data_IF_958428456124
#
_entry.id   IF_958428456124
#
_cell.length_a   1.000
_cell.length_b   1.000
_cell.length_c   1.000
_cell.angle_alpha   90.00
_cell.angle_beta   90.00
_cell.angle_gamma   90.00
#
_symmetry.space_group_name_H-M   'P 1'
#
loop_
_entity.id
_entity.type
_entity.pdbx_description
1 polymer ?
#
# COMPACT_ATOMS: atom_id res chain seq x y z
N UNK A 1 18.58 -0.74 -6.49
CA UNK A 1 17.25 -0.37 -6.76
C UNK A 1 17.05 0.75 -5.26
N UNK A 2 17.92 2.38 -5.77
CA UNK A 2 17.55 3.22 -4.81
C UNK A 2 16.03 3.66 -3.67
N UNK A 3 14.55 3.21 -4.44
CA UNK A 3 13.75 3.05 -4.13
C UNK A 3 13.14 1.63 -4.28
N UNK A 4 12.00 1.05 -3.23
CA UNK A 4 11.65 -0.26 -3.68
C UNK A 4 10.09 -0.22 -4.07
N UNK A 5 9.66 1.45 -4.36
CA UNK A 5 8.58 2.14 -5.16
C UNK A 5 8.38 1.59 -6.73
N UNK A 6 7.50 0.64 -7.04
CA UNK A 6 7.54 0.68 -8.55
C UNK A 6 5.57 1.07 -8.92
N UNK A 7 5.54 1.74 -9.98
CA UNK A 7 4.84 2.15 -10.56
C UNK A 7 4.66 1.46 -11.90
N UNK A 8 3.62 1.12 -12.24
CA UNK A 8 3.15 0.43 -14.09
C UNK A 8 3.33 1.71 -15.19
N UNK A 9 3.62 2.57 -14.58
CA UNK A 9 3.52 3.59 -15.32
C UNK A 9 4.58 4.84 -15.21
N UNK A 10 5.14 5.52 -16.36
CA UNK A 10 6.27 6.67 -15.55
C UNK A 10 7.87 5.37 -15.12
N UNK A 11 8.66 6.47 -14.18
CA UNK A 11 9.61 5.91 -13.95
C UNK A 11 10.93 6.50 -12.99
N UNK A 12 11.62 6.15 -12.32
CA UNK A 12 12.50 6.65 -11.41
C UNK A 12 13.63 6.42 -12.02
N UNK A 13 14.35 7.31 -12.83
CA UNK A 13 16.38 7.51 -13.31
C UNK A 13 16.75 7.80 -11.46
N UNK A 14 18.07 7.70 -12.04
CA UNK A 14 18.80 7.38 -10.66
C UNK A 14 18.81 9.25 -10.34
N UNK A 15 18.44 8.58 -8.77
CA UNK A 15 18.86 10.73 -8.03
C UNK A 15 17.33 11.18 -8.42
N UNK A 16 16.44 10.26 -8.53
CA UNK A 16 14.89 11.00 -8.31
C UNK A 16 13.88 10.44 -7.27
N UNK A 17 14.45 9.13 -6.69
CA UNK A 17 13.57 8.79 -5.52
C UNK A 17 14.08 8.21 -4.14
N UNK A 18 15.39 8.42 -4.02
CA UNK A 18 15.91 8.17 -2.83
C UNK A 18 15.46 8.60 -1.42
N UNK A 19 15.01 8.05 -0.47
CA UNK A 19 14.35 8.48 0.81
C UNK A 19 12.53 8.64 0.54
N UNK A 20 12.45 7.99 -0.77
CA UNK A 20 10.80 7.91 -1.41
C UNK A 20 9.87 8.20 -0.13
N UNK A 21 9.20 8.79 0.37
CA UNK A 21 7.22 9.16 1.37
C UNK A 21 6.66 8.31 0.64
N UNK A 22 5.89 7.58 1.66
CA UNK A 22 4.30 7.42 1.10
C UNK A 22 3.28 7.17 1.86
N UNK A 23 2.27 8.22 2.11
CA UNK A 23 1.30 7.91 2.58
C UNK A 23 0.19 7.23 2.55
N UNK A 24 -0.61 6.40 3.11
CA UNK A 24 -1.60 5.67 2.50
C UNK A 24 -3.00 6.30 3.61
N UNK A 25 -3.83 7.17 3.13
CA UNK A 25 -5.10 7.65 3.86
C UNK A 25 -6.35 6.80 3.31
N UNK A 26 -6.89 6.25 4.44
CA UNK A 26 -8.54 5.50 4.40
C UNK A 26 -9.17 6.61 3.09
N UNK A 27 -9.93 6.49 2.31
CA UNK A 27 -10.89 7.10 1.85
C UNK A 27 -12.67 7.61 2.89
N UNK A 28 -12.44 8.26 3.07
CA UNK A 28 -14.12 8.35 3.45
C UNK A 28 -15.10 7.96 3.03
N UNK A 29 -15.67 6.76 3.70
CA UNK A 29 -16.55 6.38 2.82
C UNK A 29 -18.45 6.72 3.10
N UNK A 30 -18.24 7.35 4.31
CA UNK A 30 -19.96 7.92 4.79
C UNK A 30 -19.84 8.36 6.01
N UNK A 31 -20.95 8.96 6.35
CA UNK A 31 -20.50 9.77 7.82
C UNK A 31 -22.10 9.03 8.98
N UNK A 32 -21.88 9.44 9.73
CA UNK A 32 -23.01 8.87 11.04
C UNK A 32 -24.02 9.65 11.06
N UNK A 33 -24.97 9.51 10.65
CA UNK A 33 -26.26 10.01 10.87
C UNK A 33 -27.43 9.42 11.89
N UNK A 34 -28.02 10.28 12.16
CA UNK A 34 -29.27 9.98 12.68
C UNK A 34 -30.34 9.84 12.59
N UNK A 35 -31.05 8.95 12.26
CA UNK A 35 -32.39 8.36 12.52
C UNK A 35 -33.52 9.36 12.57
N UNK A 36 -34.73 9.23 12.68
CA UNK A 36 -35.97 9.70 13.06
C UNK A 36 -36.28 9.46 14.14
N UNK A 37 -35.51 8.34 14.49
CA UNK A 37 -36.50 7.35 15.99
C UNK A 37 -34.91 8.00 16.79
N UNK A 38 -33.85 8.72 16.87
CA UNK A 38 -32.67 9.15 17.37
C UNK A 38 -31.44 8.27 17.43
N UNK A 39 -31.59 6.86 16.66
CA UNK A 39 -30.43 6.21 16.79
C UNK A 39 -28.91 6.64 15.79
N UNK A 40 -27.89 6.24 15.80
CA UNK A 40 -27.02 6.76 14.73
C UNK A 40 -26.74 5.41 14.24
N UNK A 41 -26.19 5.80 12.50
CA UNK A 41 -26.42 4.69 11.85
C UNK A 41 -24.88 5.42 10.73
N UNK A 42 -24.43 4.63 10.44
CA UNK A 42 -23.16 4.80 9.44
C UNK A 42 -23.54 4.48 8.23
N UNK A 43 -23.65 5.50 7.44
CA UNK A 43 -24.06 5.47 5.72
C UNK A 43 -23.33 5.01 4.65
N UNK A 44 -21.89 4.54 5.43
CA UNK A 44 -21.18 4.15 4.13
C UNK A 44 -21.26 2.91 4.49
N UNK A 45 -20.54 2.33 2.99
CA UNK A 45 -20.11 1.20 2.65
C UNK A 45 -18.94 0.28 2.88
N UNK A 46 -19.32 -1.05 3.77
CA UNK A 46 -18.31 -1.61 4.41
C UNK A 46 -17.39 -2.44 3.33
N UNK A 47 -17.65 -2.56 2.39
CA UNK A 47 -16.74 -2.76 1.22
C UNK A 47 -15.75 -1.77 0.60
N UNK A 48 -16.18 -0.84 0.58
CA UNK A 48 -15.40 0.46 0.23
C UNK A 48 -14.32 0.85 1.08
N UNK A 49 -12.86 0.12 1.25
CA UNK A 49 -12.33 0.01 2.39
C UNK A 49 -10.81 0.98 1.29
N UNK A 50 -11.00 1.77 0.53
CA UNK A 50 -10.11 2.06 -0.45
C UNK A 50 -9.15 3.25 0.01
N UNK A 51 -7.95 3.71 -0.62
CA UNK A 51 -7.03 4.34 -0.01
C UNK A 51 -6.57 5.43 -0.92
N UNK A 52 -6.85 6.49 -0.33
CA UNK A 52 -5.37 7.92 -0.67
C UNK A 52 -4.26 6.97 -0.62
N UNK A 53 -3.24 7.24 -1.68
CA UNK A 53 -2.05 7.45 -1.56
C UNK A 53 -1.15 8.71 -2.18
N UNK A 54 -0.07 9.36 -1.21
CA UNK A 54 0.21 10.22 -1.72
C UNK A 54 1.67 10.18 -1.41
N UNK A 55 2.59 10.10 -2.67
CA UNK A 55 3.80 9.67 -2.88
C UNK A 55 5.06 10.99 -2.92
N UNK A 56 5.75 11.42 -2.20
CA UNK A 56 6.62 12.13 -2.32
C UNK A 56 8.08 11.93 -1.75
N UNK A 57 9.08 12.92 -2.75
CA UNK A 57 10.54 12.81 -2.74
C UNK A 57 10.52 14.11 -2.72
N UNK A 58 12.24 14.21 -2.07
CA UNK A 58 13.04 15.52 -2.56
C UNK A 58 14.63 14.87 -3.28
N UNK A 59 15.29 15.28 -4.16
CA UNK A 59 16.45 14.23 -4.73
C UNK A 59 16.61 15.63 -6.09
N UNK A 60 17.83 15.11 -6.55
CA UNK A 60 18.26 15.77 -7.67
C UNK A 60 18.16 15.55 -9.00
N UNK A 61 17.12 14.77 -9.00
CA UNK A 61 16.47 14.69 -10.34
C UNK A 61 14.73 14.50 -10.39
N UNK A 62 14.24 15.10 -11.40
CA UNK A 62 13.05 14.46 -11.74
C UNK A 62 12.73 13.08 -11.93
N UNK A 63 11.64 12.82 -11.33
CA UNK A 63 11.03 11.42 -11.71
C UNK A 63 10.50 11.83 -13.23
N UNK A 64 10.10 10.43 -14.09
CA UNK A 64 9.61 10.37 -15.23
C UNK A 64 7.79 10.46 -15.25
N UNK A 65 7.21 11.16 -15.59
CA UNK A 65 5.53 11.78 -15.43
C UNK A 65 4.82 10.78 -16.58
N UNK A 66 6.10 10.13 -17.30
CA UNK A 66 5.21 9.93 -18.54
C UNK A 66 3.94 8.69 -18.32
N UNK A 67 3.01 8.92 -18.85
CA UNK A 67 1.87 7.98 -18.71
C UNK A 67 1.25 8.56 -17.32
N UNK A 68 1.50 9.33 -16.49
CA UNK A 68 1.26 9.91 -15.22
C UNK A 68 -0.02 10.79 -15.08
N UNK A 69 -0.58 11.23 -16.49
CA UNK A 69 -1.72 12.35 -16.30
C UNK A 69 -2.46 12.18 -15.11
N UNK A 70 -3.78 13.22 -14.99
CA UNK A 70 -4.63 13.00 -14.23
C UNK A 70 -5.82 12.42 -14.71
N UNK A 71 -6.29 11.84 -14.14
CA UNK A 71 -7.37 10.71 -14.47
C UNK A 71 -6.77 8.54 -14.93
N UNK A 72 -5.50 9.09 -15.61
CA UNK A 72 -4.95 7.85 -15.92
C UNK A 72 -4.99 6.33 -14.88
N UNK A 73 -4.89 5.11 -14.92
CA UNK A 73 -5.02 4.21 -14.09
C UNK A 73 -3.40 4.01 -14.03
N UNK A 74 -2.64 3.56 -12.49
CA UNK A 74 -1.38 3.01 -12.79
C UNK A 74 -1.59 1.70 -11.52
N UNK A 75 -0.63 1.09 -11.67
CA UNK A 75 -0.60 -0.12 -10.62
C UNK A 75 0.39 0.48 -9.73
N UNK A 76 0.59 0.68 -8.29
CA UNK A 76 1.32 0.82 -7.19
C UNK A 76 1.90 -0.10 -6.67
N UNK A 77 3.28 -0.70 -6.47
CA UNK A 77 3.93 -1.36 -5.67
C UNK A 77 4.32 -0.80 -4.53
N UNK A 78 3.27 -0.17 -3.34
CA UNK A 78 3.17 0.63 -2.52
C UNK A 78 4.64 0.29 -1.62
N UNK A 79 5.52 1.20 -1.11
CA UNK A 79 6.20 0.96 -0.22
C UNK A 79 5.78 1.04 1.82
N UNK A 80 4.57 1.53 1.86
CA UNK A 80 4.21 1.60 2.71
C UNK A 80 3.65 -0.06 3.06
N UNK A 81 3.62 -0.66 4.45
CA UNK A 81 3.25 -1.67 5.02
C UNK A 81 2.04 -1.85 5.09
N UNK A 82 1.22 -3.19 4.64
CA UNK A 82 -0.51 -3.10 5.53
C UNK A 82 0.31 -4.05 6.51
N UNK A 83 -0.89 -4.48 7.39
CA UNK A 83 -1.11 -5.41 8.41
C UNK A 83 -2.58 -6.06 8.28
N UNK A 84 -2.81 -8.01 8.26
CA UNK A 84 -4.01 -8.24 8.55
C UNK A 84 -3.60 -9.34 9.77
N UNK A 85 -4.52 -8.98 10.49
CA UNK A 85 -4.55 -9.92 11.51
C UNK A 85 -5.33 -11.57 10.98
N UNK A 86 -4.75 -12.54 11.17
CA UNK A 86 -4.93 -14.10 10.91
C UNK A 86 -5.17 -14.56 11.97
N UNK A 87 -5.73 -15.76 12.20
CA UNK A 87 -6.06 -16.90 13.16
C UNK A 87 -5.08 -18.07 11.99
N UNK A 88 -4.57 -18.18 12.74
CA UNK A 88 -3.77 -19.68 12.52
C UNK A 88 -4.58 -21.13 12.86
N UNK A 89 -4.54 -22.00 11.85
CA UNK A 89 -5.03 -23.23 12.34
C UNK A 89 -4.03 -24.32 11.55
N UNK A 90 -4.39 -25.44 12.52
CA UNK A 90 -3.58 -26.50 11.57
C UNK A 90 -3.63 -26.95 10.13
N UNK A 91 -4.76 -26.75 9.69
CA UNK A 91 -5.04 -27.02 8.53
C UNK A 91 -5.19 -25.58 6.99
N UNK A 92 -4.54 -24.07 8.24
CA UNK A 92 -4.19 -22.97 7.05
C UNK A 92 -3.17 -23.20 6.91
N UNK A 93 -3.43 -23.76 5.03
CA UNK A 93 -1.80 -23.39 4.43
C UNK A 93 -2.05 -22.20 3.61
N UNK A 94 -2.82 -21.67 4.07
CA UNK A 94 -3.38 -20.65 2.80
C UNK A 94 -3.89 -20.02 3.21
N UNK A 95 -3.65 -18.47 3.18
CA UNK A 95 -4.28 -17.21 3.72
C UNK A 95 -4.31 -16.35 2.57
N UNK A 96 -5.74 -15.82 2.64
CA UNK A 96 -6.09 -14.65 1.21
C UNK A 96 -6.13 -13.20 2.26
N UNK A 97 -4.92 -12.79 1.34
CA UNK A 97 -4.72 -10.94 1.23
C UNK A 97 -5.69 -9.81 1.14
N UNK A 98 -6.53 -9.39 1.93
CA UNK A 98 -7.11 -8.40 1.36
C UNK A 98 -6.97 -7.67 0.31
N UNK A 99 -5.16 -7.50 -0.21
CA UNK A 99 -4.82 -7.06 -1.35
C UNK A 99 -3.78 -7.66 -1.77
N UNK A 100 -3.49 -8.26 -2.88
CA UNK A 100 -2.27 -8.42 -3.41
C UNK A 100 -0.99 -8.39 -3.36
N UNK A 101 -0.31 -9.00 -2.59
CA UNK A 101 1.39 -8.71 -1.73
C UNK A 101 2.60 -8.79 -2.89
N UNK A 102 3.00 -7.57 -2.92
CA UNK A 102 4.29 -7.51 -3.75
C UNK A 102 5.09 -8.58 -3.42
N UNK A 103 5.59 -9.47 -4.31
CA UNK A 103 6.69 -10.60 -4.07
C UNK A 103 7.70 -10.42 -2.94
N UNK A 104 7.64 -11.32 -2.33
CA UNK A 104 8.92 -11.38 -1.38
C UNK A 104 8.62 -10.00 -0.25
N UNK A 105 7.57 -9.57 0.22
CA UNK A 105 7.54 -8.49 0.81
C UNK A 105 6.65 -9.08 2.20
N UNK A 106 6.04 -10.24 2.23
CA UNK A 106 5.03 -11.16 3.33
C UNK A 106 5.88 -11.01 4.44
N UNK A 107 5.50 -10.73 5.81
CA UNK A 107 5.91 -11.02 6.70
C UNK A 107 5.08 -11.93 7.71
N UNK A 108 5.26 -12.80 8.73
CA UNK A 108 4.23 -13.18 9.36
C UNK A 108 4.98 -13.30 11.06
N UNK A 109 4.22 -12.28 11.68
CA UNK A 109 4.52 -11.87 13.17
C UNK A 109 3.61 -13.05 13.64
N UNK A 110 3.65 -13.37 14.50
CA UNK A 110 3.11 -14.78 16.15
C UNK A 110 3.58 -14.51 17.06
N UNK A 111 3.33 -13.97 18.07
CA UNK A 111 3.44 -13.40 19.45
C UNK A 111 4.16 -14.57 20.08
N UNK A 112 5.44 -14.23 20.94
CA UNK A 112 6.16 -14.98 21.22
C UNK A 112 7.40 -16.18 20.60
N UNK A 113 7.16 -15.40 19.31
CA UNK A 113 8.11 -16.50 18.49
C UNK A 113 8.63 -15.25 17.15
N UNK A 114 9.97 -16.15 17.15
CA UNK A 114 10.71 -15.11 15.97
C UNK A 114 9.73 -14.71 14.54
N UNK A 115 9.86 -13.62 14.00
CA UNK A 115 9.40 -13.46 12.79
C UNK A 115 9.89 -14.15 11.83
N UNK A 116 8.57 -14.61 10.99
CA UNK A 116 9.03 -15.82 9.69
C UNK A 116 9.24 -14.44 8.51
N UNK A 117 10.21 -14.54 8.15
CA UNK A 117 10.48 -13.55 7.12
C UNK A 117 10.37 -14.22 5.68
N UNK A 118 9.73 -13.35 4.67
CA UNK A 118 9.75 -13.36 3.14
C UNK A 118 8.83 -14.37 2.69
N UNK A 119 7.31 -14.95 3.33
CA UNK A 119 6.64 -15.30 2.74
C UNK A 119 6.19 -15.57 1.76
N UNK A 120 6.11 -16.83 0.39
CA UNK A 120 5.81 -16.44 -0.93
C UNK A 120 4.48 -16.55 -1.19
N UNK A 121 3.90 -15.55 -1.79
CA UNK A 121 2.65 -14.57 -2.06
C UNK A 121 2.49 -14.69 -3.85
N UNK A 122 1.41 -15.20 -3.93
CA UNK A 122 0.91 -15.37 -5.82
C UNK A 122 -0.21 -14.75 -5.22
N UNK A 123 0.16 -13.17 -6.15
CA UNK A 123 -0.67 -12.44 -5.79
C UNK A 123 -1.51 -12.08 -4.44
N UNK A 124 -2.49 -12.08 -4.14
CA UNK A 124 -3.35 -12.06 -2.68
C UNK A 124 -3.41 -13.63 -1.99
N UNK A 125 -2.84 -14.31 -2.50
CA UNK A 125 -2.59 -15.98 -1.79
C UNK A 125 -1.71 -16.23 -0.88
N UNK A 126 -0.98 -16.23 0.27
CA UNK A 126 -0.10 -16.24 0.79
C UNK A 126 0.13 -18.26 1.42
N UNK A 127 0.76 -19.18 1.18
CA UNK A 127 1.32 -20.10 1.70
C UNK A 127 2.18 -19.99 2.69
N UNK A 128 1.81 -21.22 3.53
CA UNK A 128 2.32 -21.36 5.13
C UNK A 128 3.12 -22.29 5.29
N UNK A 129 4.34 -22.84 5.56
CA UNK A 129 4.82 -23.99 5.60
C UNK A 129 4.23 -24.32 6.92
N UNK A 130 4.16 -25.94 7.26
CA UNK A 130 3.27 -26.45 8.16
C UNK A 130 3.82 -26.42 9.84
N UNK A 131 3.26 -25.93 10.60
CA UNK A 131 3.48 -26.64 12.32
C UNK A 131 3.55 -25.52 13.36
N UNK A 132 3.69 -24.63 13.21
CA UNK A 132 4.46 -23.38 14.47
C UNK A 132 3.56 -22.97 15.31
N UNK A 133 1.98 -22.74 14.68
CA UNK A 133 1.45 -21.83 15.59
C UNK A 133 0.13 -21.83 15.94
N UNK A 134 -1.01 -23.08 15.96
CA UNK A 134 -2.01 -23.76 16.19
C UNK A 134 -2.66 -23.14 17.11
N UNK A 135 -3.93 -22.24 16.42
CA UNK A 135 -4.64 -21.45 17.80
C UNK A 135 -4.52 -20.50 18.13
N UNK A 136 -3.16 -19.63 17.62
CA UNK A 136 -2.76 -18.71 18.02
C UNK A 136 -3.13 -17.36 16.79
N UNK A 137 -2.87 -16.07 17.41
CA UNK A 137 -3.00 -15.04 16.32
C UNK A 137 -1.84 -14.65 15.89
N UNK A 138 -1.68 -14.79 14.52
CA UNK A 138 -0.68 -13.64 13.60
C UNK A 138 -0.97 -12.59 13.38
N UNK A 139 -0.13 -12.07 12.40
CA UNK A 139 -0.13 -10.84 11.98
C UNK A 139 0.80 -10.96 10.81
N UNK A 140 -0.19 -10.89 9.37
CA UNK A 140 0.51 -10.69 8.11
C UNK A 140 1.32 -8.98 7.98
N UNK A 141 2.40 -8.76 7.99
CA UNK A 141 2.55 -7.61 7.30
C UNK A 141 3.35 -7.64 5.83
N UNK A 142 2.76 -7.10 4.89
CA UNK A 142 3.26 -6.94 3.35
C UNK A 142 2.77 -5.54 2.68
N UNK A 143 3.41 -5.55 1.77
CA UNK A 143 3.52 -4.53 0.61
C UNK A 143 2.37 -4.53 0.22
N UNK A 144 1.37 -3.54 -0.24
CA UNK A 144 0.26 -4.02 -0.59
C UNK A 144 0.38 -4.10 -2.98
N UNK A 145 0.13 -4.43 -3.65
CA UNK A 145 -0.25 -3.81 -5.17
C UNK A 145 -1.63 -3.16 -5.05
N UNK A 146 -1.47 -2.22 -5.43
CA UNK A 146 -2.93 -1.04 -5.38
C UNK A 146 -2.98 -0.23 -6.90
N UNK A 147 -4.25 -0.81 -7.28
CA UNK A 147 -4.78 -0.09 -8.74
C UNK A 147 -5.20 1.05 -8.16
N UNK A 148 -4.50 2.18 -9.06
CA UNK A 148 -5.01 3.86 -8.48
C UNK A 148 -5.01 4.61 -9.66
N UNK A 149 -6.00 5.52 -9.17
CA UNK A 149 -6.12 6.64 -10.42
C UNK A 149 -4.98 7.67 -10.15
N UNK A 150 -4.48 8.46 -11.01
CA UNK A 150 -4.01 9.58 -11.01
C UNK A 150 -4.86 10.63 -10.59
N UNK A 151 -4.79 11.75 -9.52
CA UNK A 151 -5.29 12.53 -8.95
C UNK A 151 -4.88 14.29 -9.57
N UNK A 152 -3.50 14.06 -9.21
CA UNK A 152 -2.68 15.45 -9.53
C UNK A 152 -1.19 14.64 -9.43
N UNK A 153 -0.06 15.55 -9.63
CA UNK A 153 1.41 15.75 -9.78
C UNK A 153 1.58 17.08 -9.12
N UNK A 154 2.93 17.18 -8.54
CA UNK A 154 3.38 18.15 -8.29
C UNK A 154 4.81 18.08 -8.92
N UNK A 155 5.63 19.36 -9.54
CA UNK A 155 6.43 19.74 -10.19
C UNK A 155 7.38 21.35 -8.86
N UNK A 156 8.50 20.82 -8.52
CA UNK A 156 9.31 21.52 -8.09
C UNK A 156 10.39 21.70 -8.33
N UNK A 157 11.44 22.67 -8.32
CA UNK A 157 12.66 22.65 -8.60
C UNK A 157 13.38 23.74 -8.37
N UNK A 158 14.33 24.26 -7.68
CA UNK A 158 15.13 24.80 -7.87
C UNK A 158 15.93 25.95 -9.02
N UNK A 159 15.77 26.99 -8.93
CA UNK A 159 16.46 27.66 -9.90
C UNK A 159 18.12 27.83 -10.03
N UNK A 160 18.52 26.87 -9.43
CA UNK A 160 19.87 26.58 -9.08
C UNK A 160 20.16 25.36 -8.94
N UNK A 161 19.20 24.19 -8.97
CA UNK A 161 18.94 23.08 -9.89
C UNK A 161 19.98 22.39 -8.74
N UNK A 162 19.92 22.31 -7.48
CA UNK A 162 20.65 21.67 -6.46
C UNK A 162 19.33 20.47 -5.78
N UNK A 163 18.66 20.75 -6.27
CA UNK A 163 16.94 19.84 -5.26
C UNK A 163 15.86 20.21 -6.04
N UNK A 164 15.41 18.73 -6.49
CA UNK A 164 14.15 18.80 -6.99
C UNK A 164 13.46 17.93 -6.37
N UNK A 165 11.71 18.63 -6.28
CA UNK A 165 10.85 17.88 -5.54
C UNK A 165 9.89 17.64 -6.36
N UNK A 166 8.99 16.35 -5.77
CA UNK A 166 7.92 15.97 -6.15
C UNK A 166 6.68 15.48 -5.24
N UNK A 167 5.73 15.51 -5.39
CA UNK A 167 4.56 14.77 -5.24
C UNK A 167 3.61 14.15 -6.28
N UNK A 168 2.91 12.97 -5.47
CA UNK A 168 2.00 12.31 -6.79
C UNK A 168 1.27 11.98 -5.41
N UNK A 169 -0.22 12.24 -5.96
CA UNK A 169 -1.55 12.33 -5.36
C UNK A 169 -2.14 10.90 -6.29
N UNK A 170 -2.63 9.92 -5.71
CA UNK A 170 -2.98 8.48 -5.73
C UNK A 170 -4.94 8.40 -5.26
N UNK A 171 -5.67 7.73 -6.10
CA UNK A 171 -6.52 7.32 -5.49
C UNK A 171 -6.95 5.93 -6.08
N UNK A 172 -7.41 5.03 -4.96
CA UNK A 172 -7.37 3.51 -5.13
C UNK A 172 -8.95 3.38 -6.05
N UNK A 173 -8.64 2.78 -7.26
CA UNK A 173 -10.41 2.72 -7.90
C UNK A 173 -11.40 0.77 -7.86
#
# INVERSE_FOLDING_TARGET
METQLILSRGGFPPYSARGCQQTLTPLKTGEFRRTVNGMLVFTGSEKHRKYQSVLSCRDAAPPSFEGLWQGETVEVSCLQRLVQEVTLTSKTLQIVLDRPAVKGSVTLQVRGEPLLPMLEAQGSEVSITERVYEGQKGYLSYRPILTMRVISFHLETDEWGAEVGWTLTLEEI
#
